data_IF_613789230034
#
_entry.id   IF_613789230034
#
_cell.length_a   1.000
_cell.length_b   1.000
_cell.length_c   1.000
_cell.angle_alpha   90.00
_cell.angle_beta   90.00
_cell.angle_gamma   90.00
#
_symmetry.space_group_name_H-M   'P 1'
#
loop_
_entity.id
_entity.type
_entity.pdbx_description
1 polymer ?
#
# COMPACT_ATOMS: atom_id res chain seq x y z
N UNK A 1 7.69 -5.16 -12.88
CA UNK A 1 6.30 -4.49 -11.84
C UNK A 1 6.98 -4.87 -10.65
N UNK A 2 6.76 -4.04 -9.74
CA UNK A 2 7.97 -3.78 -8.11
C UNK A 2 7.04 -2.90 -7.18
N UNK A 3 7.36 -3.72 -6.15
CA UNK A 3 6.16 -3.43 -5.06
C UNK A 3 7.01 -2.44 -3.54
N UNK A 4 6.24 -1.58 -3.54
CA UNK A 4 7.40 -0.94 -1.94
C UNK A 4 5.94 -0.75 -0.97
N UNK A 5 6.43 -0.05 0.01
CA UNK A 5 5.18 0.10 0.79
C UNK A 5 5.41 1.72 0.90
N UNK A 6 4.49 2.46 1.10
CA UNK A 6 4.47 3.48 1.28
C UNK A 6 3.77 4.52 2.49
N UNK A 7 4.80 5.10 3.19
CA UNK A 7 3.86 5.70 4.60
C UNK A 7 3.46 7.47 4.23
N UNK A 8 2.41 8.17 4.49
CA UNK A 8 1.83 9.22 4.37
C UNK A 8 1.48 9.68 5.88
N UNK A 9 2.31 10.61 6.35
CA UNK A 9 2.40 11.66 7.87
C UNK A 9 1.04 12.05 7.97
N UNK A 10 0.03 12.69 7.06
CA UNK A 10 -1.00 12.87 6.65
C UNK A 10 -1.47 12.67 5.45
N UNK A 11 -2.50 12.60 5.00
CA UNK A 11 -3.44 11.90 3.82
C UNK A 11 -3.30 13.07 2.54
N UNK A 12 -2.74 13.88 2.66
CA UNK A 12 -2.07 15.15 1.32
C UNK A 12 -0.70 15.12 1.53
N UNK A 13 0.34 14.15 2.25
CA UNK A 13 1.42 14.67 2.36
C UNK A 13 2.02 13.91 0.82
N UNK A 14 3.94 14.57 0.95
CA UNK A 14 4.70 13.44 -0.23
C UNK A 14 4.94 11.97 0.37
N UNK A 15 4.29 11.12 0.23
CA UNK A 15 4.70 9.93 0.73
C UNK A 15 6.34 9.56 0.87
N UNK A 16 6.56 8.75 2.08
CA UNK A 16 7.87 8.02 2.22
C UNK A 16 7.77 6.94 1.38
N UNK A 17 9.02 6.32 0.73
CA UNK A 17 8.95 5.28 0.49
C UNK A 17 9.86 4.12 0.70
N UNK A 18 9.67 2.76 1.12
CA UNK A 18 9.65 1.78 2.07
C UNK A 18 10.21 0.97 0.76
N UNK A 19 11.62 0.74 0.32
CA UNK A 19 11.86 -0.41 -0.48
C UNK A 19 12.46 -1.29 -0.51
N UNK A 20 12.41 -2.38 -0.70
CA UNK A 20 13.24 -3.42 -0.46
C UNK A 20 14.96 -3.75 -1.26
N UNK A 21 14.82 -2.74 -2.29
CA UNK A 21 15.73 -2.84 -2.99
C UNK A 21 17.06 -1.60 -2.81
N UNK A 22 16.61 -0.65 -1.81
CA UNK A 22 17.45 0.24 -1.77
C UNK A 22 17.00 0.58 0.33
N UNK A 23 18.02 0.32 0.82
CA UNK A 23 18.10 0.82 2.63
C UNK A 23 17.58 2.34 2.66
N UNK A 24 17.74 3.20 1.73
CA UNK A 24 17.01 4.82 1.88
C UNK A 24 16.09 5.07 1.80
N UNK A 25 14.71 5.55 3.30
CA UNK A 25 13.94 5.89 2.82
C UNK A 25 13.46 7.27 2.51
N UNK A 26 13.45 7.15 1.15
CA UNK A 26 13.42 8.64 0.18
C UNK A 26 11.86 8.94 0.33
N UNK A 27 11.35 10.04 0.26
CA UNK A 27 9.91 10.83 -0.81
C UNK A 27 10.03 10.29 -1.73
N UNK A 28 8.81 10.05 -2.23
CA UNK A 28 8.51 9.98 -3.64
C UNK A 28 8.66 10.64 -4.48
N UNK A 29 8.93 11.92 -4.37
CA UNK A 29 9.40 13.03 -5.54
C UNK A 29 10.82 12.63 -5.87
N UNK A 30 11.71 12.26 -4.86
CA UNK A 30 13.18 11.64 -5.11
C UNK A 30 12.72 10.15 -5.64
N UNK A 31 11.89 9.53 -6.13
CA UNK A 31 12.18 8.32 -6.56
C UNK A 31 11.80 8.10 -8.30
N UNK A 32 12.49 8.69 -9.05
CA UNK A 32 11.87 9.29 -10.04
C UNK A 32 12.17 7.99 -10.75
N UNK A 33 12.15 6.96 -10.64
CA UNK A 33 12.94 5.51 -10.85
C UNK A 33 11.30 4.92 -10.87
N UNK A 34 10.62 5.30 -10.29
CA UNK A 34 8.56 4.59 -9.95
C UNK A 34 7.91 4.97 -10.19
N UNK A 35 6.72 4.43 -11.15
CA UNK A 35 5.94 5.02 -11.58
C UNK A 35 4.92 4.62 -10.83
N UNK A 36 3.91 4.97 -10.04
CA UNK A 36 2.99 4.42 -9.62
C UNK A 36 1.64 3.76 -10.22
N UNK A 37 1.21 2.70 -10.43
CA UNK A 37 0.03 2.11 -11.06
C UNK A 37 -1.33 2.07 -10.32
N UNK A 38 -0.83 1.78 -8.92
CA UNK A 38 -2.10 1.65 -7.93
C UNK A 38 -1.55 1.38 -6.39
N UNK A 39 -2.54 2.37 -5.44
CA UNK A 39 -2.01 1.42 -4.28
C UNK A 39 -3.60 0.40 -3.35
N UNK A 40 -2.82 0.66 -2.31
CA UNK A 40 -4.02 -0.60 -1.48
C UNK A 40 -3.81 -0.58 -0.43
N UNK A 41 -4.56 -0.77 1.12
CA UNK A 41 -4.17 -1.05 2.40
C UNK A 41 -5.52 -1.73 2.95
N UNK A 42 -5.83 -1.93 4.12
CA UNK A 42 -6.86 -2.89 4.64
C UNK A 42 -8.07 -2.30 4.14
N UNK A 43 -8.61 -1.37 4.03
CA UNK A 43 -9.60 -0.35 4.02
C UNK A 43 -9.92 -0.43 2.29
N UNK A 44 -9.27 -0.24 1.11
CA UNK A 44 -9.38 0.30 0.14
C UNK A 44 -8.12 0.33 -0.93
N UNK A 45 -8.24 -0.28 -2.51
CA UNK A 45 -7.44 0.43 -3.44
C UNK A 45 -7.75 1.56 -4.31
N UNK A 46 -7.09 2.14 -4.28
CA UNK A 46 -6.39 3.12 -4.72
C UNK A 46 -6.00 3.50 -6.69
N UNK A 47 -6.08 4.40 -7.16
CA UNK A 47 -5.69 4.57 -8.19
C UNK A 47 -4.90 6.50 -8.34
N UNK A 48 -3.83 6.53 -8.79
CA UNK A 48 -3.15 7.97 -8.67
C UNK A 48 -4.23 8.62 -9.33
N UNK A 49 -4.35 9.89 -9.34
CA UNK A 49 -5.31 10.84 -10.39
C UNK A 49 -4.30 11.89 -9.93
N UNK A 50 -5.11 13.31 -10.46
CA UNK A 50 -4.23 14.13 -10.31
C UNK A 50 -5.50 15.58 -9.53
N UNK A 51 -5.63 14.64 -8.61
CA UNK A 51 -6.59 14.95 -7.35
C UNK A 51 -5.50 14.58 -6.10
N UNK A 52 -4.69 13.58 -6.72
CA UNK A 52 -5.18 12.81 -5.59
C UNK A 52 -4.96 11.04 -5.53
N UNK A 53 -4.87 10.59 -4.66
CA UNK A 53 -5.32 8.85 -4.87
C UNK A 53 -6.65 9.12 -4.57
N UNK A 54 -7.61 8.57 -5.82
CA UNK A 54 -8.93 8.05 -5.89
C UNK A 54 -9.18 6.57 -5.16
N UNK A 55 -9.93 6.03 -4.81
CA UNK A 55 -10.26 4.98 -3.85
C UNK A 55 -11.60 4.52 -5.10
N UNK A 56 -11.16 3.57 -5.86
CA UNK A 56 -11.84 2.99 -6.55
C UNK A 56 -12.55 1.31 -6.37
N UNK A 57 -11.83 0.58 -5.04
CA UNK A 57 -12.08 -0.69 -5.08
C UNK A 57 -12.23 -0.89 -3.61
N UNK A 58 -12.78 -1.97 -2.84
CA UNK A 58 -12.49 -2.48 -1.38
C UNK A 58 -11.69 -3.05 -1.84
N UNK A 59 -10.45 -3.63 -1.27
CA UNK A 59 -9.72 -4.45 -1.09
C UNK A 59 -9.51 -5.86 -0.69
N UNK A 60 -10.87 -6.11 -0.55
CA UNK A 60 -11.66 -8.00 -1.38
C UNK A 60 -11.85 -7.89 -2.45
N UNK A 61 -11.08 -7.27 -3.63
CA UNK A 61 -11.01 -7.65 -4.77
C UNK A 61 -9.88 -8.16 -5.34
N UNK A 62 -9.01 -7.92 -4.14
CA UNK A 62 -7.95 -8.13 -4.16
C UNK A 62 -7.31 -9.91 -4.00
N UNK A 63 -7.65 -10.93 -4.87
CA UNK A 63 -7.85 -12.36 -4.34
C UNK A 63 -6.53 -12.81 -4.00
N UNK A 64 -5.04 -12.31 -3.92
CA UNK A 64 -4.08 -12.69 -3.49
C UNK A 64 -3.84 -11.63 -2.17
N UNK A 65 -4.46 -10.61 -1.99
CA UNK A 65 -4.78 -9.56 -0.40
C UNK A 65 -5.34 -11.14 0.47
N UNK A 66 -6.80 -11.39 0.11
CA UNK A 66 -7.37 -12.33 0.43
C UNK A 66 -6.97 -13.64 1.14
N UNK A 67 -5.93 -14.51 -0.09
CA UNK A 67 -5.68 -15.53 0.67
C UNK A 67 -3.95 -15.46 1.81
N UNK A 68 -3.57 -14.05 1.48
CA UNK A 68 -2.68 -14.01 2.70
C UNK A 68 -3.48 -13.63 3.97
N UNK A 69 -4.43 -13.26 4.02
CA UNK A 69 -5.54 -13.06 5.15
C UNK A 69 -5.80 -14.75 5.43
N UNK A 70 -6.01 -15.11 4.88
CA UNK A 70 -6.71 -16.67 5.43
C UNK A 70 -5.34 -17.16 5.72
N UNK A 71 -4.36 -17.41 5.24
CA UNK A 71 -3.39 -18.02 5.76
C UNK A 71 -2.98 -17.73 7.29
N UNK A 72 -2.96 -15.91 7.35
CA UNK A 72 -2.82 -15.84 8.58
C UNK A 72 -3.05 -16.14 10.00
N UNK A 73 -4.75 -16.07 9.42
CA UNK A 73 -5.59 -16.53 10.14
C UNK A 73 -5.40 -18.47 10.35
N UNK A 74 -5.06 -18.76 10.08
CA UNK A 74 -4.25 -20.31 9.82
C UNK A 74 -3.28 -20.48 10.54
N UNK A 75 -2.31 -19.08 10.49
CA UNK A 75 -1.23 -19.46 11.13
C UNK A 75 -1.66 -18.69 12.94
N UNK A 76 -2.92 -18.77 13.32
CA UNK A 76 -3.22 -17.93 14.52
C UNK A 76 -2.92 -16.79 14.82
N UNK A 77 -3.09 -15.43 13.56
CA UNK A 77 -3.21 -14.42 14.24
C UNK A 77 -4.46 -14.06 14.12
N UNK A 78 -5.14 -12.68 14.99
CA UNK A 78 -6.34 -12.34 15.14
C UNK A 78 -6.80 -11.52 13.95
N UNK A 79 -8.08 -11.80 13.51
CA UNK A 79 -9.24 -11.39 12.65
C UNK A 79 -8.89 -9.82 11.95
N UNK A 80 -8.74 -8.81 13.45
CA UNK A 80 -8.43 -7.46 13.43
C UNK A 80 -7.11 -7.41 14.07
N UNK A 81 -6.07 -6.40 14.05
CA UNK A 81 -5.03 -5.70 14.74
C UNK A 81 -6.11 -5.12 16.31
N UNK A 82 -6.39 -5.21 17.02
CA UNK A 82 -6.52 -4.55 18.62
C UNK A 82 -6.20 -3.16 18.48
N UNK A 83 -6.87 -2.57 18.13
CA UNK A 83 -6.60 -0.72 18.28
C UNK A 83 -6.44 -0.53 19.52
#
# INVERSE_FOLDING_TARGET
AHMVLTYYPTPDAIPLVLDSLMDEILPATRRTDLVPVYSFNAEGLYLPGAKGNKKVSDTKRLSRWQDVLKKMRAEGFPAEPAN
#
